data_IF_467453475016
#
_entry.id   IF_467453475016
#
_cell.length_a   1.000
_cell.length_b   1.000
_cell.length_c   1.000
_cell.angle_alpha   90.00
_cell.angle_beta   90.00
_cell.angle_gamma   90.00
#
_symmetry.space_group_name_H-M   'P 1'
#
loop_
_entity.id
_entity.type
_entity.pdbx_description
1 polymer ?
#
# COMPACT_ATOMS: atom_id res chain seq x y z
N UNK A 1 31.86 -55.56 57.69
CA UNK A 1 31.87 -54.03 57.61
C UNK A 1 31.82 -53.37 56.19
N UNK A 2 29.94 -53.37 55.43
CA UNK A 2 29.73 -53.19 54.26
C UNK A 2 29.52 -51.44 53.75
N UNK A 3 30.39 -50.68 53.55
CA UNK A 3 30.11 -49.38 53.26
C UNK A 3 29.34 -49.04 51.98
N UNK A 4 28.70 -48.69 51.95
CA UNK A 4 27.55 -48.41 51.37
C UNK A 4 27.53 -47.04 50.51
N UNK A 5 28.36 -46.95 49.33
CA UNK A 5 28.35 -45.78 48.80
C UNK A 5 27.42 -45.36 48.05
N UNK A 6 26.51 -44.15 48.31
CA UNK A 6 25.31 -43.67 47.71
C UNK A 6 25.99 -42.53 46.47
N UNK A 7 25.81 -43.49 45.26
CA UNK A 7 25.72 -42.58 43.79
C UNK A 7 24.36 -41.32 43.60
N UNK A 8 25.37 -39.83 44.13
CA UNK A 8 23.79 -39.07 43.64
C UNK A 8 23.69 -38.78 42.90
N UNK A 9 22.81 -39.22 41.55
CA UNK A 9 22.48 -38.77 39.92
C UNK A 9 21.95 -37.59 39.62
N UNK A 10 22.73 -36.44 40.10
CA UNK A 10 22.28 -35.33 39.56
C UNK A 10 21.54 -34.79 38.19
N UNK A 11 20.48 -35.20 38.04
CA UNK A 11 19.46 -34.95 36.64
C UNK A 11 19.59 -33.29 36.61
N UNK A 12 20.90 -32.69 35.68
CA UNK A 12 20.65 -31.36 34.98
C UNK A 12 19.54 -31.43 33.85
N UNK A 13 18.10 -31.19 34.34
CA UNK A 13 17.06 -31.10 33.37
C UNK A 13 17.42 -29.63 32.35
N UNK A 14 18.06 -29.89 31.19
CA UNK A 14 17.95 -28.48 30.63
C UNK A 14 16.97 -28.66 30.10
N UNK A 15 16.31 -27.24 30.74
CA UNK A 15 14.98 -27.12 29.64
C UNK A 15 15.75 -26.34 29.09
N UNK A 16 15.24 -26.57 27.84
CA UNK A 16 15.80 -26.17 26.24
C UNK A 16 14.42 -25.31 26.07
N UNK A 17 14.54 -24.00 26.38
CA UNK A 17 13.44 -22.69 26.23
C UNK A 17 13.41 -22.54 24.71
N UNK A 18 12.57 -23.72 23.93
CA UNK A 18 11.96 -23.38 21.79
C UNK A 18 11.36 -21.94 22.75
N UNK A 19 12.06 -21.02 21.63
CA UNK A 19 11.34 -19.77 21.70
C UNK A 19 11.03 -20.02 20.35
N UNK A 20 9.48 -20.31 20.41
CA UNK A 20 8.33 -20.49 19.54
C UNK A 20 9.24 -18.97 18.75
N UNK A 21 9.96 -18.32 17.62
CA UNK A 21 9.44 -17.93 16.74
C UNK A 21 8.59 -17.52 15.98
N UNK A 22 7.48 -16.88 17.07
CA UNK A 22 6.11 -16.75 16.53
C UNK A 22 5.82 -15.88 14.71
N UNK A 23 5.43 -16.76 13.92
CA UNK A 23 5.98 -15.81 12.38
C UNK A 23 4.56 -15.09 12.64
N UNK A 24 5.03 -13.76 12.66
CA UNK A 24 3.76 -12.84 12.94
C UNK A 24 3.13 -13.30 11.28
N UNK A 25 1.85 -13.08 11.24
CA UNK A 25 1.35 -13.45 10.23
C UNK A 25 -0.05 -12.40 10.04
N UNK A 26 0.12 -11.68 9.07
CA UNK A 26 -1.66 -10.81 9.24
C UNK A 26 -2.83 -11.29 9.75
N UNK A 27 -3.40 -10.91 11.03
CA UNK A 27 -4.41 -11.11 11.17
C UNK A 27 -5.69 -10.93 9.97
N UNK A 28 -6.15 -11.84 9.79
CA UNK A 28 -7.66 -11.86 9.24
C UNK A 28 -8.80 -10.95 9.52
N UNK A 29 -9.08 -10.20 8.94
CA UNK A 29 -10.49 -8.81 9.05
C UNK A 29 -11.38 -9.37 8.48
N UNK A 30 -12.49 -9.51 9.10
CA UNK A 30 -13.93 -9.68 8.48
C UNK A 30 -14.39 -8.87 8.19
N UNK A 31 -14.78 -9.21 6.51
CA UNK A 31 -15.64 -7.78 5.83
C UNK A 31 -16.95 -7.81 6.59
N UNK A 32 -17.41 -6.53 6.75
CA UNK A 32 -19.05 -6.31 7.09
C UNK A 32 -18.82 -6.07 5.11
N UNK A 33 -20.42 -6.25 4.58
CA UNK A 33 -21.04 -6.15 3.30
C UNK A 33 -22.63 -5.36 3.63
N UNK A 34 -22.43 -3.96 3.02
CA UNK A 34 -24.03 -3.55 3.15
C UNK A 34 -24.14 -3.05 1.27
N UNK A 35 -25.70 -3.19 1.21
CA UNK A 35 -26.25 -3.11 0.20
C UNK A 35 -26.05 -1.52 -0.51
N UNK A 36 -25.56 -0.58 0.25
CA UNK A 36 -25.28 0.90 -0.18
C UNK A 36 -24.47 1.51 0.61
N UNK A 37 -22.94 1.56 0.56
CA UNK A 37 -22.22 2.31 1.16
C UNK A 37 -22.30 3.65 1.49
N UNK A 38 -22.97 4.24 2.83
CA UNK A 38 -22.95 5.91 2.74
C UNK A 38 -21.35 6.68 2.86
N UNK A 39 -20.86 7.57 2.80
CA UNK A 39 -19.76 8.58 2.88
C UNK A 39 -19.33 9.05 2.08
N UNK A 40 -17.96 10.07 2.10
CA UNK A 40 -17.43 10.80 1.19
C UNK A 40 -16.74 10.01 0.26
N UNK A 41 -16.87 10.30 -1.20
CA UNK A 41 -16.65 9.33 -2.02
C UNK A 41 -16.06 10.18 -3.46
N UNK A 42 -16.61 11.71 -3.13
CA UNK A 42 -16.15 12.54 -4.40
C UNK A 42 -15.01 12.69 -4.84
N UNK A 43 -13.98 11.96 -4.19
CA UNK A 43 -12.72 12.17 -4.66
C UNK A 43 -12.31 11.19 -6.17
N UNK A 44 -13.67 10.51 -6.19
CA UNK A 44 -13.26 9.70 -7.04
C UNK A 44 -13.47 10.66 -8.47
N UNK A 45 -14.24 11.68 -8.64
CA UNK A 45 -14.52 12.56 -9.33
C UNK A 45 -13.43 13.49 -9.58
N UNK A 46 -12.09 13.88 -8.84
CA UNK A 46 -10.89 14.11 -9.38
C UNK A 46 -9.67 13.47 -9.71
N UNK A 47 -8.96 14.14 -10.45
CA UNK A 47 -7.94 13.66 -11.53
C UNK A 47 -6.27 13.92 -11.19
N UNK A 48 -5.53 13.13 -11.47
CA UNK A 48 -3.87 13.88 -11.40
C UNK A 48 -3.42 13.85 -12.82
N UNK A 49 -2.33 14.29 -13.23
CA UNK A 49 -1.61 13.99 -14.65
C UNK A 49 -0.57 12.40 -13.83
N UNK A 50 -0.09 11.98 -15.08
CA UNK A 50 1.12 10.47 -14.30
C UNK A 50 1.92 11.33 -13.91
N UNK A 51 2.32 10.19 -13.08
CA UNK A 51 3.80 10.92 -12.22
C UNK A 51 4.81 11.93 -12.59
N UNK A 52 5.33 12.86 -12.60
CA UNK A 52 6.50 13.33 -13.59
C UNK A 52 5.75 14.40 -13.77
N UNK A 53 4.27 14.43 -14.64
CA UNK A 53 3.94 15.56 -15.20
C UNK A 53 3.03 16.27 -14.51
N UNK A 54 3.19 17.83 -15.21
CA UNK A 54 2.54 18.65 -13.87
C UNK A 54 2.17 19.68 -15.53
N UNK A 55 1.33 20.84 -14.88
CA UNK A 55 1.21 22.12 -15.52
C UNK A 55 1.95 23.23 -14.92
N UNK A 56 2.98 23.69 -15.60
CA UNK A 56 4.01 24.40 -15.45
C UNK A 56 3.33 25.89 -15.61
N UNK A 57 4.51 26.99 -14.82
CA UNK A 57 3.72 28.19 -14.86
C UNK A 57 3.06 28.91 -16.01
N UNK A 58 3.60 28.37 -17.20
CA UNK A 58 3.03 28.89 -18.78
C UNK A 58 2.26 28.19 -19.20
N UNK A 59 1.79 27.35 -18.33
CA UNK A 59 0.47 26.82 -18.54
C UNK A 59 0.43 25.64 -19.62
N UNK A 60 1.66 25.39 -19.77
CA UNK A 60 1.62 23.65 -20.63
C UNK A 60 2.07 23.00 -19.81
N UNK A 61 2.09 21.29 -20.05
CA UNK A 61 2.12 19.99 -19.71
C UNK A 61 3.82 19.92 -19.59
N UNK A 62 4.56 19.55 -18.34
CA UNK A 62 6.11 19.67 -18.49
C UNK A 62 5.98 18.39 -17.82
N UNK A 63 7.45 18.09 -17.58
CA UNK A 63 7.57 16.67 -17.23
C UNK A 63 8.97 16.78 -16.28
N UNK A 64 8.70 15.97 -15.51
CA UNK A 64 10.28 15.94 -14.38
C UNK A 64 10.45 14.67 -13.53
N UNK A 65 11.74 14.14 -13.25
CA UNK A 65 12.29 13.21 -12.93
C UNK A 65 11.71 11.65 -12.82
N UNK A 66 10.37 11.42 -13.60
CA UNK A 66 9.45 10.19 -13.73
C UNK A 66 9.53 10.17 -15.15
N UNK A 67 10.29 10.74 -16.10
CA UNK A 67 9.55 11.00 -17.54
C UNK A 67 10.91 10.44 -18.26
N UNK A 68 10.67 9.52 -19.59
CA UNK A 68 11.75 9.69 -20.21
C UNK A 68 12.75 11.05 -20.67
N UNK A 69 14.49 10.08 -20.18
CA UNK A 69 15.50 11.35 -19.98
C UNK A 69 15.62 12.36 -21.14
N UNK A 70 14.74 12.03 -22.81
CA UNK A 70 14.63 12.78 -23.62
C UNK A 70 14.04 14.04 -23.40
N UNK A 71 12.97 14.10 -22.32
CA UNK A 71 11.86 15.38 -21.97
C UNK A 71 13.02 16.74 -21.52
N UNK A 72 14.44 15.73 -20.91
CA UNK A 72 15.36 17.27 -20.70
C UNK A 72 15.90 18.03 -21.53
N UNK A 73 15.83 17.53 -22.63
CA UNK A 73 16.32 18.36 -24.13
C UNK A 73 15.71 19.21 -24.56
N UNK A 74 14.03 18.57 -24.24
CA UNK A 74 12.87 19.72 -24.98
C UNK A 74 12.35 20.63 -24.13
N UNK A 75 12.87 20.97 -22.54
CA UNK A 75 12.59 22.25 -22.34
C UNK A 75 13.85 23.27 -21.79
N UNK A 76 13.26 24.07 -21.40
CA UNK A 76 14.67 25.24 -20.75
C UNK A 76 14.54 25.05 -19.41
N UNK A 77 15.90 25.78 -19.07
CA UNK A 77 16.09 26.04 -17.45
C UNK A 77 14.69 25.85 -16.72
N UNK A 78 13.51 26.45 -16.93
CA UNK A 78 11.93 26.52 -16.01
C UNK A 78 11.43 25.90 -16.17
N UNK A 79 11.35 24.54 -17.03
CA UNK A 79 10.67 23.63 -17.73
C UNK A 79 9.78 23.87 -18.85
N UNK A 80 10.33 25.08 -19.38
CA UNK A 80 9.56 25.33 -20.24
C UNK A 80 9.24 24.02 -21.98
N UNK A 81 8.30 23.65 -22.64
CA UNK A 81 9.05 22.91 -23.64
C UNK A 81 9.06 23.72 -24.76
N UNK A 82 9.99 23.42 -25.40
CA UNK A 82 10.53 24.05 -27.25
C UNK A 82 9.51 24.79 -27.88
N UNK A 83 9.01 25.14 -28.46
CA UNK A 83 8.20 25.21 -29.32
C UNK A 83 7.90 24.51 -30.67
N UNK A 84 9.00 23.76 -30.84
CA UNK A 84 9.56 22.79 -32.03
C UNK A 84 9.91 21.30 -31.79
N UNK A 85 9.70 21.50 -30.02
CA UNK A 85 9.57 19.97 -29.42
C UNK A 85 8.30 19.26 -28.90
N UNK A 86 7.13 20.37 -29.51
CA UNK A 86 6.00 20.15 -28.46
C UNK A 86 5.28 19.02 -28.81
N UNK A 87 5.34 18.71 -30.43
CA UNK A 87 4.53 17.14 -30.58
C UNK A 87 5.53 16.14 -30.43
N UNK A 88 6.90 16.35 -30.15
CA UNK A 88 7.34 14.80 -29.91
C UNK A 88 7.54 14.89 -28.21
N UNK A 89 7.02 15.85 -27.79
CA UNK A 89 7.20 15.58 -26.55
C UNK A 89 5.59 14.70 -25.92
N UNK A 90 4.41 15.32 -26.67
CA UNK A 90 3.05 14.79 -25.98
C UNK A 90 3.11 13.52 -26.84
N UNK A 91 3.65 12.85 -27.62
CA UNK A 91 4.15 11.91 -28.25
C UNK A 91 4.72 10.64 -27.67
N UNK A 92 6.05 11.39 -26.60
CA UNK A 92 6.66 10.68 -25.65
C UNK A 92 5.86 10.15 -24.39
N UNK A 93 5.28 11.45 -23.78
CA UNK A 93 5.06 11.50 -22.46
C UNK A 93 3.85 11.19 -22.65
N UNK A 94 3.17 10.18 -21.68
CA UNK A 94 1.74 9.98 -21.20
C UNK A 94 0.56 11.02 -20.38
N UNK A 95 -0.24 11.88 -21.10
CA UNK A 95 -0.99 12.91 -20.68
C UNK A 95 -2.14 12.85 -20.16
N UNK A 96 -2.64 11.46 -20.19
CA UNK A 96 -3.83 10.54 -19.62
C UNK A 96 -3.89 11.39 -18.18
N UNK A 97 -5.03 11.63 -18.25
CA UNK A 97 -5.95 12.33 -16.60
C UNK A 97 -5.91 10.74 -15.98
N UNK A 98 -5.48 10.52 -14.76
CA UNK A 98 -6.33 9.40 -13.70
C UNK A 98 -6.80 9.55 -12.82
N UNK A 99 -8.19 9.06 -12.51
CA UNK A 99 -8.76 9.37 -12.06
C UNK A 99 -8.68 8.99 -10.48
N UNK A 100 -8.73 9.32 -9.34
CA UNK A 100 -8.26 9.01 -7.70
C UNK A 100 -9.33 7.89 -7.64
N UNK A 101 -8.74 6.89 -6.84
CA UNK A 101 -9.49 5.53 -6.40
C UNK A 101 -9.46 5.29 -4.94
N UNK A 102 -8.49 6.55 -4.34
CA UNK A 102 -8.32 6.12 -2.78
C UNK A 102 -8.46 7.47 -2.45
N UNK A 103 -8.75 8.00 -0.61
CA UNK A 103 -8.66 8.79 -0.08
C UNK A 103 -8.61 8.26 1.50
N UNK A 104 -7.22 8.25 1.38
CA UNK A 104 -6.95 8.15 3.10
C UNK A 104 -5.82 8.50 3.83
N UNK A 105 -6.08 8.33 5.44
CA UNK A 105 -5.11 8.86 6.23
C UNK A 105 -4.17 7.78 6.99
N UNK A 106 -2.53 7.70 7.16
CA UNK A 106 -1.88 6.40 7.22
C UNK A 106 -0.54 7.64 8.30
N UNK A 107 -0.35 6.98 9.31
CA UNK A 107 0.73 6.72 9.76
C UNK A 107 1.83 5.05 9.69
N UNK A 108 2.30 5.72 8.89
CA UNK A 108 3.38 4.68 8.88
C UNK A 108 4.88 5.24 8.97
N UNK A 109 6.15 3.89 8.67
CA UNK A 109 7.35 4.44 9.03
C UNK A 109 8.14 5.55 8.40
N UNK A 110 7.75 5.27 6.59
CA UNK A 110 7.76 6.30 5.83
C UNK A 110 6.80 6.61 4.92
N UNK A 111 6.63 7.77 4.14
CA UNK A 111 5.80 8.42 3.58
C UNK A 111 4.70 7.68 2.42
N UNK A 112 3.35 7.82 2.81
CA UNK A 112 2.76 6.44 2.45
C UNK A 112 1.70 7.30 1.63
N UNK A 113 1.74 8.76 1.14
CA UNK A 113 0.94 9.71 0.75
C UNK A 113 0.56 9.11 -1.17
N UNK A 114 -0.61 8.67 -1.26
CA UNK A 114 -1.33 8.82 -2.58
C UNK A 114 -2.75 8.34 -2.87
N UNK A 115 -3.07 8.81 -3.67
CA UNK A 115 -4.68 8.51 -4.31
C UNK A 115 -4.94 7.64 -5.09
N UNK A 116 -4.10 6.57 -5.47
CA UNK A 116 -4.29 5.61 -6.46
C UNK A 116 -4.63 3.98 -5.20
N UNK A 117 -5.08 3.63 -5.43
CA UNK A 117 -5.22 2.02 -5.29
C UNK A 117 -5.50 1.34 -6.45
N UNK A 118 -4.95 0.45 -6.80
CA UNK A 118 -5.47 -0.79 -7.77
C UNK A 118 -5.89 -2.17 -7.08
N UNK A 119 -6.97 -2.51 -7.94
CA UNK A 119 -7.75 -3.59 -7.51
C UNK A 119 -7.86 -4.74 -9.07
N UNK A 120 -6.77 -5.88 -8.27
CA UNK A 120 -6.65 -6.65 -9.64
C UNK A 120 -8.12 -7.81 -9.04
N UNK A 121 -8.36 -8.71 -10.03
CA UNK A 121 -9.09 -9.79 -9.54
C UNK A 121 -7.78 -11.32 -10.12
N UNK A 122 -7.61 -11.95 -9.15
CA UNK A 122 -6.82 -12.86 -9.24
C UNK A 122 -7.05 -14.04 -9.37
N UNK A 123 -8.61 -14.41 -9.22
CA UNK A 123 -9.57 -15.40 -8.97
C UNK A 123 -11.13 -15.35 -8.92
N UNK A 124 -11.91 -15.81 -9.08
CA UNK A 124 -13.14 -15.93 -8.53
C UNK A 124 -13.25 -15.31 -7.39
N UNK A 125 -12.79 -15.75 -6.47
CA UNK A 125 -13.08 -15.15 -4.71
C UNK A 125 -12.03 -14.31 -4.38
N UNK A 126 -10.87 -13.99 -4.85
CA UNK A 126 -9.92 -13.07 -4.57
C UNK A 126 -9.74 -11.90 -5.41
N UNK A 127 -9.30 -10.70 -4.84
CA UNK A 127 -9.36 -9.62 -5.38
C UNK A 127 -7.49 -8.74 -4.83
N UNK A 128 -6.82 -8.73 -5.27
CA UNK A 128 -5.88 -8.36 -4.55
C UNK A 128 -5.47 -6.36 -4.72
N UNK A 129 -5.27 -5.73 -3.84
CA UNK A 129 -5.44 -4.49 -4.12
C UNK A 129 -3.94 -3.87 -3.60
N UNK A 130 -3.38 -3.16 -3.95
CA UNK A 130 -1.87 -2.25 -3.21
C UNK A 130 -2.10 -0.62 -4.29
N UNK A 131 -2.11 -0.06 -3.31
CA UNK A 131 -1.27 1.46 -3.40
C UNK A 131 0.18 1.57 -4.19
N UNK A 132 0.39 2.59 -4.82
CA UNK A 132 1.33 2.53 -5.48
C UNK A 132 2.67 2.92 -5.05
N UNK A 133 3.79 1.94 -4.51
CA UNK A 133 4.90 2.39 -4.18
C UNK A 133 5.88 3.19 -5.28
N UNK A 134 6.40 4.24 -4.98
CA UNK A 134 7.20 5.15 -6.08
C UNK A 134 7.91 5.88 -5.21
N UNK A 135 9.10 6.74 -5.62
CA UNK A 135 10.37 7.16 -5.23
C UNK A 135 9.12 8.39 -4.02
N UNK A 136 8.20 9.11 -4.57
CA UNK A 136 7.45 10.05 -3.59
C UNK A 136 6.65 9.46 -2.35
N UNK A 137 6.84 7.66 -2.14
CA UNK A 137 5.96 6.65 -1.75
C UNK A 137 6.39 5.36 -1.29
N UNK A 138 6.89 5.23 -0.05
CA UNK A 138 7.97 4.53 0.33
C UNK A 138 6.99 3.32 1.23
N UNK A 139 5.89 3.50 1.82
CA UNK A 139 5.02 2.71 2.27
C UNK A 139 3.53 2.40 1.29
N UNK A 140 3.52 1.14 1.25
CA UNK A 140 2.64 0.69 0.40
C UNK A 140 1.24 -0.28 0.85
N UNK A 141 -0.05 0.08 0.73
CA UNK A 141 -1.07 -0.59 1.50
C UNK A 141 -1.29 -1.62 0.75
N UNK A 142 -1.01 -2.97 1.19
CA UNK A 142 -1.52 -4.18 0.34
C UNK A 142 -2.59 -5.08 0.83
N UNK A 143 -3.86 -5.29 0.27
CA UNK A 143 -5.12 -6.35 0.47
C UNK A 143 -5.29 -7.48 -0.17
N UNK A 144 -5.33 -8.42 0.79
CA UNK A 144 -5.99 -9.70 -0.09
C UNK A 144 -7.18 -9.49 0.21
N UNK A 145 -8.46 -9.69 0.04
CA UNK A 145 -9.93 -9.29 -0.32
C UNK A 145 -10.16 -10.79 -0.65
N UNK A 146 -11.12 -11.46 0.22
CA UNK A 146 -11.60 -12.78 0.00
C UNK A 146 -13.24 -12.36 -0.24
N UNK A 147 -14.03 -13.28 -0.13
CA UNK A 147 -15.33 -13.28 0.22
C UNK A 147 -15.82 -12.77 1.55
N UNK A 148 -15.17 -13.21 2.38
CA UNK A 148 -15.52 -12.96 3.69
C UNK A 148 -14.60 -12.41 4.80
N UNK A 149 -13.30 -12.21 4.31
CA UNK A 149 -12.00 -11.65 5.23
C UNK A 149 -11.16 -10.69 4.25
N UNK A 150 -10.44 -9.74 4.87
CA UNK A 150 -9.26 -9.26 3.67
C UNK A 150 -7.95 -8.94 5.11
N UNK A 151 -6.99 -9.21 4.35
CA UNK A 151 -5.85 -9.54 4.87
C UNK A 151 -4.65 -8.40 4.47
N UNK A 152 -4.93 -7.38 5.14
CA UNK A 152 -3.93 -6.27 4.79
C UNK A 152 -2.45 -5.85 5.56
N UNK A 153 -1.81 -5.75 4.46
CA UNK A 153 -0.25 -5.49 5.02
C UNK A 153 0.19 -4.40 4.84
N UNK A 154 1.42 -3.44 5.18
CA UNK A 154 2.17 -2.63 4.85
C UNK A 154 3.69 -2.77 4.45
N UNK A 155 3.55 -3.26 3.18
CA UNK A 155 4.87 -3.23 2.67
C UNK A 155 6.19 -2.04 2.43
N UNK A 156 7.35 -1.96 3.42
CA UNK A 156 8.03 -0.47 3.15
C UNK A 156 9.16 -1.00 2.29
N UNK A 157 9.24 -0.23 1.28
CA UNK A 157 10.22 -0.33 0.84
C UNK A 157 11.52 0.88 0.94
N UNK A 158 12.10 0.72 1.89
CA UNK A 158 13.04 1.95 2.19
C UNK A 158 14.41 2.15 1.54
N UNK A 159 14.76 3.14 1.19
CA UNK A 159 15.86 3.61 0.27
C UNK A 159 17.60 3.54 1.13
N UNK A 160 17.06 3.62 2.08
CA UNK A 160 18.15 3.04 3.13
C UNK A 160 18.34 2.10 3.63
N UNK A 161 19.64 1.63 3.20
CA UNK A 161 19.93 0.11 3.91
C UNK A 161 19.85 -1.54 3.36
N UNK A 162 20.90 -2.64 3.90
CA UNK A 162 20.85 -3.64 2.90
C UNK A 162 20.26 -4.52 2.90
N UNK A 163 18.81 -4.40 3.61
CA UNK A 163 17.91 -5.22 3.21
C UNK A 163 16.31 -3.91 3.65
N UNK A 164 16.09 -3.53 2.33
CA UNK A 164 15.14 -2.32 2.23
C UNK A 164 13.90 -2.39 2.12
N UNK A 165 13.50 -4.11 2.18
CA UNK A 165 12.09 -4.32 2.16
C UNK A 165 11.69 -5.05 3.42
N UNK A 166 10.94 -4.15 4.08
CA UNK A 166 10.06 -5.15 5.40
C UNK A 166 8.23 -5.13 5.16
N UNK A 167 8.03 -6.13 5.72
CA UNK A 167 6.77 -6.53 5.62
C UNK A 167 6.02 -6.22 7.16
N UNK A 168 5.53 -5.08 7.49
CA UNK A 168 4.20 -5.02 8.51
C UNK A 168 2.79 -5.64 8.77
N UNK A 169 2.74 -6.61 9.27
CA UNK A 169 1.15 -7.26 9.42
C UNK A 169 -0.28 -6.66 10.13
N UNK A 170 -1.00 -6.57 9.58
CA UNK A 170 -2.60 -6.45 10.44
C UNK A 170 -2.33 -6.64 11.94
N UNK A 171 -2.69 -6.08 12.73
CA UNK A 171 -3.37 -6.29 13.95
C UNK A 171 -4.63 -6.53 14.80
N UNK A 172 -5.30 -5.92 13.83
CA UNK A 172 -7.01 -5.58 13.60
C UNK A 172 -7.47 -4.63 12.99
N UNK A 173 -8.88 -4.72 13.09
CA UNK A 173 -9.57 -3.46 12.24
C UNK A 173 -10.63 -3.56 11.58
N UNK A 174 -11.20 -2.98 10.55
CA UNK A 174 -12.59 -2.66 10.07
C UNK A 174 -12.35 -2.84 8.43
N UNK A 175 -12.92 -3.53 7.71
CA UNK A 175 -13.46 -3.30 6.28
C UNK A 175 -14.94 -3.20 6.07
N UNK A 176 -15.88 -2.49 5.31
CA UNK A 176 -17.08 -2.51 4.94
C UNK A 176 -16.82 -2.18 3.57
N UNK A 177 -17.61 -2.92 2.99
CA UNK A 177 -17.82 -3.21 1.25
C UNK A 177 -18.88 -3.10 0.47
N UNK A 178 -19.41 -2.13 -0.13
CA UNK A 178 -20.81 -2.17 -0.74
C UNK A 178 -21.03 -3.16 -1.65
N UNK A 179 -22.05 -4.07 -1.52
CA UNK A 179 -22.17 -5.76 -2.36
C UNK A 179 -22.65 -5.13 -3.47
N UNK A 180 -23.45 -4.18 -3.69
CA UNK A 180 -24.07 -3.98 -5.51
C UNK A 180 -23.03 -3.55 -6.31
N UNK A 181 -22.13 -2.13 -5.83
CA UNK A 181 -20.68 -2.01 -6.75
C UNK A 181 -19.93 -2.99 -6.74
N UNK A 182 -19.70 -4.03 -5.95
CA UNK A 182 -18.72 -5.32 -5.77
C UNK A 182 -19.41 -5.97 -7.35
N UNK A 183 -21.10 -6.26 -6.64
CA UNK A 183 -21.28 -6.91 -8.12
C UNK A 183 -21.08 -6.55 -9.72
N UNK A 184 -20.66 -5.22 -9.40
CA UNK A 184 -21.07 -4.70 -10.90
C UNK A 184 -18.97 -4.14 -11.38
N UNK A 185 -18.55 -4.96 -10.39
CA UNK A 185 -17.16 -4.89 -10.91
C UNK A 185 -16.41 -3.34 -9.87
N UNK A 186 -17.01 -3.14 -8.92
CA UNK A 186 -16.42 -1.64 -8.82
C UNK A 186 -16.08 -2.01 -6.88
N UNK A 187 -14.92 -1.89 -6.60
CA UNK A 187 -14.50 -1.80 -4.99
C UNK A 187 -14.76 -0.54 -4.48
N UNK A 188 -16.00 -0.59 -4.19
CA UNK A 188 -16.17 0.98 -3.09
C UNK A 188 -16.00 -0.10 -1.22
N UNK A 189 -15.20 0.49 -0.91
CA UNK A 189 -15.26 0.75 0.61
C UNK A 189 -14.23 1.64 1.64
N UNK A 190 -15.14 1.51 2.51
CA UNK A 190 -14.35 2.15 3.91
C UNK A 190 -13.45 1.06 4.14
N UNK A 191 -12.61 1.54 5.16
CA UNK A 191 -11.35 0.46 6.21
C UNK A 191 -10.42 1.61 7.14
N UNK A 192 -10.37 0.68 7.98
CA UNK A 192 -9.96 1.18 9.05
C UNK A 192 -8.71 -0.37 10.34
N UNK A 193 -7.34 0.08 9.75
CA UNK A 193 -6.44 -0.82 10.20
C UNK A 193 -5.41 -0.77 10.53
N UNK A 194 -5.12 -1.22 11.86
CA UNK A 194 -3.65 -0.88 12.80
C UNK A 194 -2.79 -2.02 12.44
N UNK A 195 -1.71 -1.89 12.69
CA UNK A 195 -0.59 -2.85 12.61
C UNK A 195 0.16 -2.89 13.47
N UNK A 196 1.29 -4.11 13.34
CA UNK A 196 1.88 -4.32 14.23
C UNK A 196 2.88 -3.79 14.44
N UNK A 197 3.74 -3.07 15.10
CA UNK A 197 4.93 -2.46 14.98
C UNK A 197 6.04 -2.91 16.52
N UNK A 198 7.17 -3.05 15.57
CA UNK A 198 8.10 -3.92 17.22
C UNK A 198 9.00 -2.70 18.03
N UNK A 199 9.20 -1.95 17.90
CA UNK A 199 10.05 -1.17 18.29
C UNK A 199 9.96 0.50 19.01
N UNK A 200 8.58 0.77 18.71
CA UNK A 200 8.03 2.21 19.69
C UNK A 200 6.32 2.11 20.11
N UNK A 201 6.12 3.00 20.91
CA UNK A 201 4.20 3.08 21.34
C UNK A 201 3.57 4.16 20.18
N UNK A 202 4.57 4.02 19.03
CA UNK A 202 3.53 4.72 17.88
C UNK A 202 2.66 3.65 17.57
N UNK A 203 1.63 3.57 17.38
CA UNK A 203 0.52 2.64 16.85
C UNK A 203 0.54 3.28 14.64
N UNK A 204 0.62 2.15 14.40
CA UNK A 204 0.79 2.23 12.56
C UNK A 204 -0.65 1.62 12.36
N UNK A 205 -1.25 2.86 11.68
CA UNK A 205 -2.87 2.47 10.85
C UNK A 205 -2.53 3.10 9.70
N UNK A 206 -3.67 2.81 8.67
CA UNK A 206 -4.10 3.04 7.66
C UNK A 206 -5.12 2.83 7.26
N UNK A 207 -6.05 4.18 7.14
CA UNK A 207 -7.92 4.44 7.46
C UNK A 207 -7.90 4.83 5.97
N UNK A 208 -9.08 4.68 5.39
CA UNK A 208 -9.56 5.59 4.51
C UNK A 208 -10.87 5.12 3.16
N UNK A 209 -11.20 5.55 2.03
CA UNK A 209 -12.06 5.16 1.50
C UNK A 209 -11.25 4.71 -0.14
N UNK A 210 -11.73 4.05 -0.59
CA UNK A 210 -11.79 3.19 -1.72
C UNK A 210 -12.80 3.17 -2.73
N UNK A 211 -12.77 3.90 -3.95
CA UNK A 211 -13.44 3.66 -5.01
C UNK A 211 -13.03 3.57 -6.39
N UNK A 212 -12.50 2.47 -6.81
CA UNK A 212 -11.99 1.51 -7.66
C UNK A 212 -12.24 0.50 -8.70
N UNK A 213 -12.28 0.23 -9.82
CA UNK A 213 -12.98 -0.44 -10.91
C UNK A 213 -11.57 -2.00 -10.71
N UNK A 214 -12.40 -3.03 -10.60
CA UNK A 214 -11.72 -4.48 -10.54
C UNK A 214 -11.24 -4.69 -12.03
N UNK A 215 -10.23 -4.83 -11.77
CA UNK A 215 -9.73 -5.12 -13.37
C UNK A 215 -9.69 -6.98 -13.48
#
# INVERSE_FOLDING_TARGET
>A
MKRLTYFLVMIFLISCGITSNKKLNSEEVSIKWVDNLSGDFSFKDNWSYPEGVYKNEFGQLSCDGFCPPETDKMKDENGKIYENSLEAFYELVDTTHIFHSLKSDAWTYEWAGTNYIIAERINEDTIVCFTQNNAGTHSSLNLIITKNTVRPTIVLNSIIGENSEKTYYCKGGQMVIDKKLWNEGILKATFDFDFYHNENSNEMYWKGSIYAKIK
#
